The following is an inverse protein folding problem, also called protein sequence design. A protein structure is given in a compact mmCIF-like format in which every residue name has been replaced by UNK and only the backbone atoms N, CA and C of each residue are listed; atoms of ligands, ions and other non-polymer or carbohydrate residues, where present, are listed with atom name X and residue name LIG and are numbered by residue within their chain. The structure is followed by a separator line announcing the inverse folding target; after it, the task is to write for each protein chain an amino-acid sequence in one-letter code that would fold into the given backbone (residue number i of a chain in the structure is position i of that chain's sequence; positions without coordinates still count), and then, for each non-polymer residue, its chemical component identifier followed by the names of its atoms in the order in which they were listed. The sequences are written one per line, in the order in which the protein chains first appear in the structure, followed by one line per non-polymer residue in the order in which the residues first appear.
data_IF_087433775567
#
_entry.id   IF_087433775567
#
_cell.length_a   1.000
_cell.length_b   1.000
_cell.length_c   1.000
_cell.angle_alpha   90.00
_cell.angle_beta   90.00
_cell.angle_gamma   90.00
#
_symmetry.space_group_name_H-M   'P 1'
#
loop_
_entity.id
_entity.type
_entity.pdbx_description
1 polymer ?
#
# COMPACT_ATOMS: atom_id res chain seq x y z
N UNK A 1 11.94 -58.94 65.22
CA UNK A 1 11.93 -58.74 63.83
C UNK A 1 10.68 -58.20 62.95
N UNK A 2 10.47 -57.14 63.15
CA UNK A 2 9.46 -56.48 62.37
C UNK A 2 9.63 -56.25 60.48
N UNK A 3 9.19 -56.87 60.04
CA UNK A 3 8.89 -56.47 58.56
C UNK A 3 8.36 -55.02 57.80
N UNK A 4 9.20 -54.11 57.78
CA UNK A 4 8.58 -52.70 56.84
C UNK A 4 7.73 -53.21 56.27
N UNK A 5 6.40 -52.69 56.52
CA UNK A 5 5.72 -52.31 55.47
C UNK A 5 6.27 -51.15 53.82
N UNK A 6 6.45 -51.65 52.76
CA UNK A 6 6.91 -50.94 51.87
C UNK A 6 5.57 -50.24 51.27
N UNK A 7 5.77 -49.29 51.41
CA UNK A 7 3.95 -48.69 50.92
C UNK A 7 4.44 -48.24 49.20
N UNK A 8 3.63 -48.83 48.15
CA UNK A 8 3.93 -48.31 46.94
C UNK A 8 3.43 -47.42 46.65
N UNK A 9 4.56 -45.91 46.18
CA UNK A 9 4.20 -44.55 45.21
C UNK A 9 3.57 -44.86 44.13
N UNK A 10 2.16 -44.32 44.11
CA UNK A 10 1.44 -44.31 42.95
C UNK A 10 1.56 -42.94 42.44
N UNK A 11 2.07 -42.61 41.21
CA UNK A 11 1.88 -41.92 40.63
C UNK A 11 0.78 -41.25 39.99
N UNK A 12 -0.33 -40.63 40.28
CA UNK A 12 -1.07 -40.49 39.44
C UNK A 12 -0.99 -39.69 38.29
N UNK A 13 -1.68 -40.08 37.16
CA UNK A 13 -1.48 -39.21 36.14
C UNK A 13 -1.69 -38.04 36.27
N UNK A 14 -1.21 -36.74 36.03
CA UNK A 14 -1.68 -35.67 35.60
C UNK A 14 -2.64 -35.47 35.03
N UNK A 15 -3.65 -34.99 35.19
CA UNK A 15 -4.98 -34.21 33.85
C UNK A 15 -4.11 -34.04 33.09
N UNK A 16 -5.25 -34.48 31.43
CA UNK A 16 -4.04 -34.67 30.42
C UNK A 16 -5.09 -33.10 30.31
N UNK A 17 -4.23 -31.71 30.11
CA UNK A 17 -4.65 -30.52 29.65
C UNK A 17 -4.85 -30.70 28.26
N UNK A 18 -6.12 -31.13 27.83
CA UNK A 18 -6.53 -30.98 26.55
C UNK A 18 -6.79 -29.53 26.17
N UNK A 19 -5.47 -29.32 25.11
CA UNK A 19 -5.11 -28.26 24.64
C UNK A 19 -6.75 -27.68 23.48
N UNK A 20 -7.57 -26.63 24.69
CA UNK A 20 -8.26 -25.73 24.11
C UNK A 20 -8.49 -25.75 22.54
N UNK A 21 -8.08 -26.83 21.52
CA UNK A 21 -8.27 -26.68 20.33
C UNK A 21 -9.22 -25.35 19.79
N UNK A 22 -8.81 -24.06 19.30
CA UNK A 22 -9.19 -22.29 19.03
C UNK A 22 -9.71 -21.81 20.16
N UNK A 23 -8.49 -21.64 21.42
CA UNK A 23 -9.02 -21.23 22.43
C UNK A 23 -8.06 -19.75 22.74
N UNK A 24 -8.83 -18.45 22.19
CA UNK A 24 -8.26 -17.28 22.19
C UNK A 24 -8.08 -17.17 24.28
N UNK A 25 -6.50 -16.74 24.79
CA UNK A 25 -6.44 -16.35 25.82
C UNK A 25 -6.38 -14.63 25.83
N UNK A 26 -7.72 -14.31 26.70
CA UNK A 26 -7.92 -12.86 27.35
C UNK A 26 -7.22 -12.43 28.80
N UNK A 27 -6.65 -11.08 28.44
CA UNK A 27 -6.09 -10.65 29.71
C UNK A 27 -6.20 -9.32 29.97
N UNK A 28 -6.62 -8.54 30.92
CA UNK A 28 -6.87 -7.03 30.75
C UNK A 28 -5.60 -7.20 31.75
N UNK A 29 -4.50 -6.28 32.01
CA UNK A 29 -3.79 -5.95 33.03
C UNK A 29 -3.20 -4.03 32.79
N UNK A 30 -3.78 -3.68 33.93
CA UNK A 30 -3.30 -2.02 33.68
C UNK A 30 -4.49 -1.93 32.96
N UNK A 31 -3.90 -1.14 31.58
CA UNK A 31 -5.26 -0.16 30.63
C UNK A 31 -4.68 -1.69 29.19
N UNK A 32 -4.02 -2.55 29.38
CA UNK A 32 -3.63 -3.39 28.74
C UNK A 32 -4.47 -4.08 28.42
N UNK A 33 -5.46 -4.91 27.23
CA UNK A 33 -6.23 -5.96 27.02
C UNK A 33 -5.02 -6.84 25.61
N UNK A 34 -4.68 -7.70 26.24
CA UNK A 34 -3.72 -8.91 25.11
C UNK A 34 -4.46 -9.84 25.35
N UNK A 35 -5.18 -10.51 23.93
CA UNK A 35 -5.75 -11.43 23.28
C UNK A 35 -4.62 -12.34 22.58
N UNK A 36 -3.98 -13.56 23.55
CA UNK A 36 -3.24 -14.73 22.65
C UNK A 36 -4.09 -15.93 22.33
N UNK A 37 -3.87 -16.17 20.91
CA UNK A 37 -4.49 -17.75 20.54
C UNK A 37 -3.25 -19.29 20.50
N UNK A 38 -4.00 -20.03 19.98
CA UNK A 38 -3.14 -21.42 20.00
C UNK A 38 -2.94 -21.37 18.88
N UNK A 39 -2.34 -22.82 17.86
CA UNK A 39 -2.01 -22.70 17.04
C UNK A 39 -2.78 -23.98 15.80
N UNK A 40 -4.30 -22.83 16.20
CA UNK A 40 -5.44 -23.47 15.21
C UNK A 40 -6.39 -22.40 15.20
N UNK A 41 -7.11 -22.86 14.29
CA UNK A 41 -8.17 -21.52 13.66
C UNK A 41 -9.00 -20.83 14.33
N UNK A 42 -8.80 -19.72 14.83
CA UNK A 42 -9.13 -18.45 15.70
C UNK A 42 -10.27 -17.72 15.22
N UNK A 43 -11.33 -17.85 15.28
CA UNK A 43 -12.60 -16.98 15.10
C UNK A 43 -12.81 -15.94 15.59
N UNK A 44 -12.75 -14.44 15.76
CA UNK A 44 -13.52 -13.74 16.83
C UNK A 44 -14.26 -12.25 16.64
N UNK A 45 -14.27 -11.80 17.61
CA UNK A 45 -15.15 -10.51 17.39
C UNK A 45 -14.61 -9.65 18.32
N UNK A 46 -13.92 -8.55 17.82
CA UNK A 46 -13.52 -7.52 19.27
C UNK A 46 -14.72 -6.53 19.29
N UNK A 47 -15.27 -6.04 19.80
CA UNK A 47 -16.37 -5.12 19.81
C UNK A 47 -16.04 -3.98 21.94
N UNK A 48 -15.84 -2.71 21.24
CA UNK A 48 -16.51 -1.54 22.66
C UNK A 48 -18.05 -1.43 22.73
N UNK A 49 -18.60 -2.62 23.63
CA UNK A 49 -19.98 -2.12 23.96
C UNK A 49 -20.70 -1.30 24.94
N UNK A 50 -19.50 0.01 25.74
CA UNK A 50 -19.53 0.76 26.06
C UNK A 50 -18.35 1.12 26.64
N UNK A 51 -18.00 2.48 26.73
CA UNK A 51 -16.62 3.33 26.91
C UNK A 51 -15.86 2.09 28.27
N UNK A 52 -14.76 1.88 27.62
CA UNK A 52 -13.23 1.16 28.34
C UNK A 52 -14.19 -0.78 28.41
N UNK A 53 -15.03 -0.53 27.65
CA UNK A 53 -15.88 -2.41 28.42
C UNK A 53 -15.91 -2.80 26.73
N UNK A 54 -15.01 -3.81 26.54
CA UNK A 54 -14.45 -4.33 25.09
C UNK A 54 -15.18 -5.87 25.69
N UNK A 55 -16.13 -6.27 24.75
CA UNK A 55 -16.69 -7.57 24.36
C UNK A 55 -15.82 -8.56 23.10
N UNK A 56 -15.24 -9.60 23.67
CA UNK A 56 -14.28 -10.43 23.16
C UNK A 56 -15.42 -11.68 22.68
N UNK A 57 -16.17 -12.16 21.30
CA UNK A 57 -16.73 -13.21 21.17
C UNK A 57 -16.00 -14.12 20.28
N UNK A 58 -15.84 -15.51 20.68
CA UNK A 58 -15.42 -16.44 19.88
C UNK A 58 -16.57 -16.99 18.91
N UNK A 59 -16.23 -17.31 17.71
CA UNK A 59 -16.93 -17.85 16.65
C UNK A 59 -16.24 -19.08 16.22
N UNK A 60 -17.36 -19.97 15.47
CA UNK A 60 -17.30 -21.25 14.76
C UNK A 60 -16.65 -22.49 15.77
N UNK A 61 -16.92 -22.09 17.10
CA UNK A 61 -16.02 -23.19 18.12
C UNK A 61 -15.29 -22.90 18.89
N UNK A 62 -14.12 -21.54 18.42
CA UNK A 62 -13.37 -21.07 18.99
C UNK A 62 -13.93 -20.13 20.57
N UNK A 63 -12.89 -20.40 21.42
CA UNK A 63 -13.48 -19.93 22.91
C UNK A 63 -12.35 -18.33 23.24
N UNK A 64 -12.78 -17.95 24.50
CA UNK A 64 -12.65 -16.89 24.85
C UNK A 64 -12.22 -17.39 26.27
N UNK A 65 -11.07 -17.79 27.11
CA UNK A 65 -11.31 -18.29 28.21
C UNK A 65 -11.80 -19.61 28.51
N UNK A 66 -11.92 -19.93 27.64
CA UNK A 66 -13.13 -21.61 27.34
C UNK A 66 -14.26 -21.29 27.66
N UNK A 67 -14.86 -20.31 27.14
CA UNK A 67 -16.05 -19.93 27.37
C UNK A 67 -16.91 -19.16 26.02
N UNK A 68 -18.06 -19.14 25.05
CA UNK A 68 -17.96 -18.63 24.13
C UNK A 68 -17.78 -16.96 23.54
N UNK A 69 -18.00 -16.11 24.79
CA UNK A 69 -17.78 -14.52 24.83
C UNK A 69 -17.03 -14.21 25.76
N UNK A 70 -16.29 -12.90 26.42
CA UNK A 70 -15.70 -12.60 27.51
C UNK A 70 -16.20 -11.39 27.63
N UNK A 71 -16.17 -10.27 28.52
CA UNK A 71 -16.33 -9.09 28.94
C UNK A 71 -14.93 -8.39 29.43
N UNK A 72 -14.50 -7.56 28.76
CA UNK A 72 -13.27 -6.73 30.01
C UNK A 72 -13.69 -5.49 29.92
N UNK A 73 -13.45 -5.03 31.13
CA UNK A 73 -13.82 -3.88 31.70
C UNK A 73 -12.75 -3.20 32.81
N UNK A 74 -12.44 -2.04 32.22
CA UNK A 74 -11.16 -1.07 33.17
C UNK A 74 -11.98 0.47 33.02
N UNK A 75 -10.96 1.15 34.17
CA UNK A 75 -11.55 2.63 34.25
C UNK A 75 -10.85 2.96 32.85
N UNK A 76 -9.97 2.65 32.03
CA UNK A 76 -9.20 2.78 30.80
C UNK A 76 -8.74 1.53 30.29
N UNK A 77 -9.01 1.87 28.85
CA UNK A 77 -8.40 0.53 28.02
C UNK A 77 -7.14 1.65 26.76
N UNK A 78 -6.07 1.58 27.13
CA UNK A 78 -5.38 2.30 26.15
C UNK A 78 -4.69 1.46 25.05
N UNK A 79 -4.57 0.13 24.92
CA UNK A 79 -4.35 -0.93 24.12
C UNK A 79 -4.86 -2.14 24.12
N UNK A 80 -4.93 -2.26 23.10
CA UNK A 80 -5.76 -4.15 22.55
C UNK A 80 -4.55 -4.20 21.52
N UNK A 81 -4.19 -5.57 22.21
CA UNK A 81 -3.11 -6.41 21.33
C UNK A 81 -3.88 -7.59 20.79
N UNK A 82 -3.76 -8.22 19.96
CA UNK A 82 -4.48 -9.39 19.47
C UNK A 82 -3.43 -10.58 18.49
N UNK A 83 -3.04 -11.32 19.63
CA UNK A 83 -2.13 -12.56 18.74
C UNK A 83 -3.00 -13.75 18.50
N UNK A 84 -2.70 -14.28 17.07
CA UNK A 84 -3.93 -15.56 17.54
C UNK A 84 -2.75 -16.40 16.46
N UNK A 85 -1.56 -16.30 16.39
CA UNK A 85 -0.71 -17.43 16.17
C UNK A 85 -0.65 -18.22 15.08
N UNK A 86 -0.55 -19.82 15.08
CA UNK A 86 -0.37 -19.90 13.76
C UNK A 86 -1.91 -20.62 13.43
N UNK A 87 -2.52 -21.08 11.87
CA UNK A 87 -3.57 -21.42 11.54
C UNK A 87 -4.51 -20.26 11.11
N UNK A 88 -5.32 -20.88 10.18
CA UNK A 88 -6.47 -19.87 9.77
C UNK A 88 -6.96 -18.66 10.44
N UNK A 89 -6.63 -18.01 10.40
CA UNK A 89 -7.82 -17.06 11.66
C UNK A 89 -8.35 -15.82 10.72
N UNK A 90 -9.21 -15.72 11.72
CA UNK A 90 -9.95 -14.55 11.35
C UNK A 90 -10.14 -13.10 12.48
N UNK A 91 -10.02 -12.40 12.45
CA UNK A 91 -10.05 -11.43 13.67
C UNK A 91 -10.99 -10.05 12.90
N UNK A 92 -11.63 -10.03 13.46
CA UNK A 92 -12.88 -8.82 13.30
C UNK A 92 -12.95 -7.81 14.83
N UNK A 93 -12.29 -6.54 14.18
CA UNK A 93 -12.49 -5.66 15.18
C UNK A 93 -14.15 -4.59 14.82
N UNK A 94 -14.55 -4.44 15.49
CA UNK A 94 -15.78 -3.26 15.36
C UNK A 94 -16.12 -2.31 16.66
N UNK A 95 -16.20 -0.95 16.13
CA UNK A 95 -16.49 0.16 16.79
C UNK A 95 -15.77 0.35 17.98
N UNK A 96 -14.88 0.15 17.58
CA UNK A 96 -13.35 0.18 18.98
C UNK A 96 -13.17 1.65 19.27
N UNK A 97 -13.01 1.98 20.05
CA UNK A 97 -12.73 3.56 20.74
C UNK A 97 -11.52 3.93 21.50
N UNK A 98 -10.28 4.00 20.80
CA UNK A 98 -8.91 4.23 21.64
C UNK A 98 -8.25 5.43 22.02
N UNK A 99 -9.94 6.25 22.84
CA UNK A 99 -9.65 7.58 22.12
C UNK A 99 -9.19 8.49 23.11
N UNK A 100 -9.40 7.42 24.89
CA UNK A 100 -9.56 8.74 25.85
C UNK A 100 -7.72 9.18 26.46
N UNK A 101 -6.84 8.58 26.35
CA UNK A 101 -5.29 9.15 26.27
C UNK A 101 -4.61 9.38 24.56
N UNK A 102 -3.40 9.77 24.70
CA UNK A 102 -2.62 10.16 23.59
C UNK A 102 -2.39 8.99 23.07
N UNK A 103 -1.87 7.28 23.93
CA UNK A 103 -1.57 6.35 23.68
C UNK A 103 -2.11 4.92 22.98
N UNK A 104 -3.46 5.68 22.31
CA UNK A 104 -4.22 4.74 21.80
C UNK A 104 -3.52 3.61 20.92
N UNK A 105 -3.75 2.32 20.95
CA UNK A 105 -3.18 1.82 20.43
C UNK A 105 -3.68 0.57 19.75
N UNK A 106 -3.88 -0.34 19.07
CA UNK A 106 -4.60 -1.57 18.21
C UNK A 106 -3.41 -2.18 17.45
N UNK A 107 -3.04 -3.65 17.91
CA UNK A 107 -2.08 -3.98 17.33
C UNK A 107 -2.81 -5.45 16.80
N UNK A 108 -2.74 -5.75 15.74
CA UNK A 108 -3.26 -7.34 15.35
C UNK A 108 -1.93 -8.28 14.66
N UNK A 109 -1.46 -9.46 15.09
CA UNK A 109 -0.66 -10.64 14.32
C UNK A 109 -1.11 -11.81 14.47
N UNK A 110 -1.06 -12.22 12.95
CA UNK A 110 -1.52 -13.11 12.65
C UNK A 110 -0.53 -14.58 12.27
N UNK A 111 0.37 -14.14 12.06
CA UNK A 111 1.87 -15.18 11.75
C UNK A 111 1.71 -16.06 11.11
N UNK A 112 1.27 -17.13 10.67
CA UNK A 112 1.01 -18.11 9.73
C UNK A 112 0.09 -18.90 9.44
N UNK A 113 -0.67 -18.47 8.29
CA UNK A 113 -1.65 -19.62 7.46
C UNK A 113 -2.38 -18.42 7.37
N UNK A 114 -3.40 -18.53 6.18
CA UNK A 114 -4.35 -17.66 5.66
C UNK A 114 -5.88 -17.24 6.25
N UNK A 115 -5.21 -15.31 6.43
CA UNK A 115 -5.69 -14.99 7.65
C UNK A 115 -6.58 -14.15 7.22
N UNK A 116 -7.71 -13.47 7.73
CA UNK A 116 -8.84 -12.54 7.75
C UNK A 116 -8.95 -11.37 9.11
N UNK A 117 -8.28 -10.39 8.61
CA UNK A 117 -8.50 -9.12 9.44
C UNK A 117 -9.21 -7.89 9.00
N UNK A 118 -10.43 -7.84 9.67
CA UNK A 118 -11.70 -6.84 9.23
C UNK A 118 -11.68 -5.89 10.37
N UNK A 119 -11.56 -4.82 9.90
CA UNK A 119 -11.71 -3.34 11.09
C UNK A 119 -12.61 -2.63 10.62
N UNK A 120 -14.18 -2.26 11.36
CA UNK A 120 -14.84 -1.76 11.17
C UNK A 120 -15.53 -0.37 11.92
N UNK A 121 -15.62 0.92 11.91
CA UNK A 121 -15.61 2.11 12.95
C UNK A 121 -14.22 1.87 14.08
N UNK A 122 -13.37 1.38 13.60
CA UNK A 122 -12.05 1.79 14.53
C UNK A 122 -11.40 3.14 14.67
N UNK A 123 -11.27 3.40 16.28
CA UNK A 123 -10.69 5.20 16.03
C UNK A 123 -9.61 5.06 17.36
N UNK A 124 -7.97 5.00 16.79
CA UNK A 124 -7.24 4.46 18.46
C UNK A 124 -6.29 6.30 18.02
N UNK A 125 -5.57 7.03 18.74
CA UNK A 125 -4.86 7.97 18.89
C UNK A 125 -3.34 7.84 18.28
N UNK A 126 -2.58 6.66 18.87
CA UNK A 126 -1.78 6.58 18.38
C UNK A 126 -1.15 5.63 17.22
N UNK A 127 -1.58 4.71 17.37
CA UNK A 127 -1.47 3.72 16.03
C UNK A 127 -2.60 2.70 16.08
N UNK A 128 -2.63 2.55 14.55
CA UNK A 128 -3.37 1.02 14.18
C UNK A 128 -1.96 0.10 13.96
N UNK A 129 -1.95 -1.32 14.01
CA UNK A 129 -0.96 -1.79 13.14
C UNK A 129 -1.38 -2.94 12.69
N UNK A 130 -1.05 -3.67 12.03
CA UNK A 130 -1.64 -5.10 11.50
C UNK A 130 -0.38 -5.74 10.64
N UNK A 131 0.25 -6.90 11.62
CA UNK A 131 1.34 -8.02 10.71
C UNK A 131 0.50 -8.83 10.46
N UNK A 132 -0.18 -9.36 8.89
CA UNK A 132 -0.77 -10.36 8.54
C UNK A 132 0.09 -11.59 8.85
N UNK A 133 1.51 -11.29 8.03
CA UNK A 133 2.49 -13.12 8.15
C UNK A 133 2.52 -13.73 7.14
N UNK A 134 2.95 -14.65 7.64
CA UNK A 134 3.32 -15.48 6.10
C UNK A 134 2.36 -16.03 6.00
N UNK A 135 1.81 -16.68 4.21
CA UNK A 135 0.60 -17.40 3.77
C UNK A 135 -0.18 -16.17 3.32
N UNK A 136 -1.19 -16.50 2.67
CA UNK A 136 -1.97 -15.74 1.70
C UNK A 136 -3.20 -14.59 2.87
N UNK A 137 -3.09 -13.60 2.75
CA UNK A 137 -3.80 -13.12 4.09
C UNK A 137 -4.86 -11.58 3.44
N UNK A 138 -5.83 -11.43 4.09
CA UNK A 138 -6.72 -10.59 3.56
C UNK A 138 -7.09 -9.31 4.82
N UNK A 139 -6.50 -8.44 4.69
CA UNK A 139 -6.95 -7.25 5.92
C UNK A 139 -7.55 -6.39 5.12
N UNK A 140 -8.69 -5.89 5.79
CA UNK A 140 -9.34 -4.82 5.08
C UNK A 140 -9.96 -3.46 6.08
N UNK A 141 -9.94 -2.42 5.90
CA UNK A 141 -10.25 -1.50 6.95
C UNK A 141 -11.36 -0.70 6.92
N UNK A 142 -12.43 -0.22 7.25
CA UNK A 142 -13.71 0.77 6.51
C UNK A 142 -13.94 1.82 8.25
N UNK A 143 -13.82 2.84 7.63
CA UNK A 143 -14.33 3.92 8.46
C UNK A 143 -12.81 3.90 9.61
N UNK A 144 -12.24 3.54 9.57
CA UNK A 144 -10.78 3.68 10.44
C UNK A 144 -10.37 4.49 10.26
N UNK A 145 -9.76 5.30 12.00
CA UNK A 145 -9.20 6.17 11.80
C UNK A 145 -7.72 6.15 12.90
N UNK A 146 -6.83 6.68 12.84
CA UNK A 146 -5.80 7.24 13.74
C UNK A 146 -5.05 8.19 13.72
N UNK A 147 -5.09 8.64 14.99
CA UNK A 147 -4.11 10.21 15.02
C UNK A 147 -2.34 10.10 14.95
N UNK A 148 -2.26 8.90 14.62
CA UNK A 148 -0.61 8.38 14.25
C UNK A 148 -0.82 7.75 12.85
N UNK A 149 0.09 6.75 13.41
CA UNK A 149 0.49 5.54 12.22
C UNK A 149 -0.70 4.32 11.80
N UNK A 150 -0.94 4.76 10.68
CA UNK A 150 -1.78 3.15 9.95
C UNK A 150 -0.95 2.03 9.21
N UNK A 151 -0.46 1.02 10.48
CA UNK A 151 0.25 0.58 9.36
C UNK A 151 -0.02 -1.11 9.12
N UNK A 152 -0.28 -1.30 8.10
CA UNK A 152 -0.34 -3.10 7.79
C UNK A 152 0.91 -3.68 6.67
N UNK A 153 1.27 -4.63 7.39
CA UNK A 153 2.57 -5.05 6.95
C UNK A 153 1.61 -7.04 5.93
N UNK A 154 1.65 -7.48 5.28
CA UNK A 154 1.53 -8.33 4.53
C UNK A 154 2.41 -9.52 4.89
N UNK A 155 3.86 -9.25 4.51
CA UNK A 155 5.10 -10.07 4.85
C UNK A 155 5.16 -11.53 3.46
N UNK A 156 5.10 -12.52 3.71
CA UNK A 156 5.19 -13.01 2.06
C UNK A 156 3.96 -14.02 2.17
N UNK A 157 3.29 -13.43 1.16
CA UNK A 157 1.70 -14.78 0.34
C UNK A 157 1.13 -13.67 -0.68
N UNK A 158 0.46 -14.23 -1.22
CA UNK A 158 -0.50 -13.73 -2.32
C UNK A 158 -1.78 -12.76 -1.22
N UNK A 159 -1.10 -11.53 -0.84
CA UNK A 159 -2.00 -10.61 0.21
C UNK A 159 -3.12 -9.65 -0.77
N UNK A 160 -4.40 -9.54 0.22
CA UNK A 160 -5.23 -8.53 -0.34
C UNK A 160 -5.56 -7.74 1.06
N UNK A 161 -4.44 -6.50 0.55
CA UNK A 161 -5.55 -5.34 1.21
C UNK A 161 -6.22 -4.40 1.15
N UNK A 162 -7.27 -3.85 1.26
CA UNK A 162 -8.60 -2.99 1.07
C UNK A 162 -8.72 -2.35 2.16
N UNK A 163 -8.23 -0.69 1.78
CA UNK A 163 -8.77 0.08 2.42
C UNK A 163 -9.63 1.15 2.20
N UNK A 164 -10.69 1.39 3.04
CA UNK A 164 -12.09 2.75 2.57
C UNK A 164 -12.51 3.09 3.65
N UNK A 165 -12.55 4.78 3.21
CA UNK A 165 -12.56 6.13 4.24
C UNK A 165 -11.55 5.85 5.51
N UNK A 166 -10.29 5.41 5.42
CA UNK A 166 -9.23 5.35 6.12
C UNK A 166 -8.72 6.90 6.78
N UNK A 167 -8.30 7.04 7.70
CA UNK A 167 -7.40 8.35 7.88
C UNK A 167 -6.26 7.71 9.05
N UNK A 168 -5.44 8.71 8.79
CA UNK A 168 -3.97 8.99 9.62
C UNK A 168 -3.22 9.77 9.98
N UNK A 169 -2.32 10.14 10.14
CA UNK A 169 -1.50 10.81 10.41
C UNK A 169 -0.54 10.41 9.09
N UNK A 170 0.20 9.02 8.94
CA UNK A 170 1.04 8.31 8.31
C UNK A 170 0.28 7.10 8.30
N UNK A 171 0.08 6.90 6.77
CA UNK A 171 -0.59 5.76 6.35
C UNK A 171 0.57 5.16 5.55
N UNK A 172 0.62 3.39 6.03
CA UNK A 172 1.41 2.69 5.51
C UNK A 172 1.04 1.44 4.88
N UNK A 173 1.12 0.80 3.63
CA UNK A 173 0.34 -0.11 3.45
C UNK A 173 2.01 -0.93 3.03
N UNK A 174 2.78 -1.94 3.42
CA UNK A 174 3.43 -3.19 2.72
C UNK A 174 3.33 -4.52 2.43
N UNK A 175 3.25 -5.08 1.52
CA UNK A 175 2.59 -6.50 1.29
C UNK A 175 3.96 -7.07 0.93
N UNK A 176 5.00 -7.25 0.67
CA UNK A 176 6.71 -7.50 0.02
C UNK A 176 6.41 -8.43 -0.67
N UNK A 177 6.63 -9.98 -0.42
CA UNK A 177 6.60 -10.97 -1.42
C UNK A 177 5.09 -11.67 -2.10
N UNK A 178 4.99 -11.87 -2.77
CA UNK A 178 4.02 -12.51 -3.50
C UNK A 178 2.78 -12.11 -4.28
N UNK A 179 2.18 -12.54 -5.26
CA UNK A 179 1.12 -11.76 -5.90
C UNK A 179 0.16 -10.74 -4.87
N UNK A 180 0.15 -9.69 -5.11
CA UNK A 180 -0.29 -9.25 -4.19
C UNK A 180 -1.68 -8.29 -4.87
N UNK A 181 -2.31 -8.08 -4.01
CA UNK A 181 -3.53 -6.67 -4.54
C UNK A 181 -3.57 -5.79 -3.51
N UNK A 182 -3.43 -4.52 -3.45
CA UNK A 182 -3.67 -3.35 -2.84
C UNK A 182 -4.61 -2.41 -3.45
N UNK A 183 -5.68 -2.46 -2.96
CA UNK A 183 -6.62 -1.32 -2.82
C UNK A 183 -7.19 -0.35 -1.53
N UNK A 184 -7.06 1.29 -2.41
CA UNK A 184 -7.02 1.73 -0.98
C UNK A 184 -8.61 2.92 -1.64
N UNK A 185 -9.51 3.10 -1.22
CA UNK A 185 -10.76 4.13 -1.65
C UNK A 185 -10.72 5.53 -0.23
N UNK A 186 -10.75 6.59 -1.05
CA UNK A 186 -10.99 7.28 0.22
C UNK A 186 -10.32 8.01 1.43
N UNK A 187 -8.69 7.20 1.10
CA UNK A 187 -7.83 6.88 2.42
C UNK A 187 -7.40 8.61 2.38
N UNK A 188 -6.99 9.19 3.49
CA UNK A 188 -6.50 10.41 3.85
C UNK A 188 -5.15 10.29 5.13
N UNK A 189 -4.12 11.00 4.93
CA UNK A 189 -3.08 11.26 6.03
C UNK A 189 -3.19 12.72 6.18
N UNK A 190 -2.52 13.11 7.18
CA UNK A 190 -2.07 14.52 7.53
C UNK A 190 -0.74 14.55 6.92
N UNK A 191 0.25 13.80 6.92
CA UNK A 191 1.32 13.57 6.31
C UNK A 191 2.07 12.38 4.77
N UNK A 192 1.73 11.56 5.15
CA UNK A 192 2.20 10.38 4.26
C UNK A 192 1.35 9.37 3.95
N UNK A 193 1.41 8.86 2.54
CA UNK A 193 0.64 7.67 2.25
C UNK A 193 1.47 7.23 1.22
N UNK A 194 2.39 5.39 1.76
CA UNK A 194 3.64 4.92 0.82
C UNK A 194 2.33 3.76 0.99
N UNK A 195 2.48 3.28 -0.18
CA UNK A 195 2.28 1.99 -0.57
C UNK A 195 2.91 1.19 -1.17
N UNK A 196 3.79 0.12 -0.62
CA UNK A 196 4.70 -1.13 -1.09
C UNK A 196 3.72 -2.54 -1.36
N UNK A 197 4.32 -2.76 -2.56
CA UNK A 197 4.40 -4.41 -3.18
C UNK A 197 6.02 -4.71 -2.95
N UNK A 198 6.28 -5.85 -3.01
CA UNK A 198 7.67 -6.50 -3.26
C UNK A 198 7.94 -7.17 -4.34
N UNK A 199 7.82 -8.53 -4.50
CA UNK A 199 8.76 -9.28 -5.78
C UNK A 199 7.34 -10.12 -5.97
N UNK A 200 7.05 -10.35 -7.60
CA UNK A 200 6.14 -11.10 -8.12
C UNK A 200 4.79 -9.72 -8.56
N UNK A 201 3.96 -10.68 -9.43
CA UNK A 201 3.02 -9.56 -10.13
C UNK A 201 2.22 -8.97 -9.62
N UNK A 202 2.09 -7.73 -9.25
CA UNK A 202 1.31 -6.96 -8.33
C UNK A 202 0.63 -6.01 -8.67
N UNK A 203 -0.91 -5.84 -7.88
CA UNK A 203 -2.13 -5.20 -8.35
C UNK A 203 -2.46 -3.98 -7.68
N UNK A 204 -2.20 -2.93 -8.08
CA UNK A 204 -2.20 -1.52 -6.84
C UNK A 204 -3.67 -1.02 -7.91
N UNK A 205 -4.71 -0.66 -6.60
CA UNK A 205 -5.93 -0.05 -7.22
C UNK A 205 -5.63 1.45 -6.11
N UNK A 206 -5.90 2.77 -6.56
CA UNK A 206 -5.77 3.46 -5.53
C UNK A 206 -6.48 4.67 -6.04
N UNK A 207 -7.75 5.34 -5.19
CA UNK A 207 -8.59 6.20 -5.53
C UNK A 207 -8.70 6.82 -4.59
N UNK A 208 -8.91 8.53 -4.94
CA UNK A 208 -9.29 9.48 -4.08
C UNK A 208 -8.58 9.65 -2.77
N UNK A 209 -6.95 9.27 -3.02
CA UNK A 209 -6.05 9.45 -2.14
C UNK A 209 -5.93 10.96 -1.75
N UNK A 210 -5.68 11.69 -0.79
CA UNK A 210 -4.77 12.48 -0.09
C UNK A 210 -4.31 12.17 0.86
N UNK A 211 -2.35 13.18 0.84
CA UNK A 211 -1.83 13.27 1.54
C UNK A 211 -0.99 15.05 1.93
N UNK A 212 -1.06 15.31 3.08
CA UNK A 212 -0.35 16.59 3.17
C UNK A 212 0.82 16.89 2.64
N UNK A 213 1.35 16.11 3.11
CA UNK A 213 2.92 16.15 2.33
C UNK A 213 3.07 14.90 1.08
N UNK A 214 3.25 13.82 1.07
CA UNK A 214 3.39 12.76 0.07
C UNK A 214 2.85 11.84 -0.51
N UNK A 215 2.30 11.11 -1.32
CA UNK A 215 1.97 9.95 -1.75
C UNK A 215 3.07 9.22 -2.53
N UNK A 216 3.20 8.33 -2.22
CA UNK A 216 4.43 7.32 -2.61
C UNK A 216 3.75 5.95 -2.84
N UNK A 217 4.31 5.11 -3.95
CA UNK A 217 3.97 4.05 -4.63
C UNK A 217 5.06 3.52 -5.47
N UNK A 218 5.71 2.00 -4.53
CA UNK A 218 6.58 1.30 -4.86
C UNK A 218 6.29 -0.09 -5.54
N UNK A 219 6.06 -0.97 -6.84
CA UNK A 219 6.02 -2.51 -6.96
C UNK A 219 6.82 -2.67 -6.91
N UNK A 220 7.93 -2.19 -6.92
CA UNK A 220 9.68 -3.71 -6.70
C UNK A 220 9.80 -4.63 -8.07
N UNK A 221 10.08 -5.80 -7.67
CA UNK A 221 10.72 -6.23 -9.19
C UNK A 221 8.86 -7.48 -9.24
N UNK A 222 8.01 -7.18 -10.54
CA UNK A 222 7.65 -7.77 -10.82
C UNK A 222 6.99 -6.92 -12.32
N UNK A 223 5.55 -7.93 -13.30
CA UNK A 223 4.99 -7.50 -13.93
C UNK A 223 3.94 -6.90 -14.02
N UNK A 224 3.45 -5.17 -13.62
CA UNK A 224 3.00 -4.99 -12.26
C UNK A 224 2.08 -4.34 -13.10
N UNK A 225 0.62 -4.41 -12.20
CA UNK A 225 -0.42 -3.43 -12.79
C UNK A 225 -0.68 -2.13 -12.00
N UNK A 226 -0.62 -1.03 -12.06
CA UNK A 226 -1.13 0.17 -11.12
C UNK A 226 -1.89 1.11 -12.26
N UNK A 227 -2.94 1.28 -11.28
CA UNK A 227 -4.30 2.30 -11.33
C UNK A 227 -4.49 2.94 -10.26
N UNK A 228 -4.00 3.82 -10.93
CA UNK A 228 -4.55 5.59 -9.52
C UNK A 228 -5.41 6.29 -10.60
N UNK A 229 -6.48 7.00 -9.70
CA UNK A 229 -7.25 7.96 -9.71
C UNK A 229 -7.52 8.91 -8.74
N UNK A 230 -7.46 10.14 -9.20
CA UNK A 230 -8.10 11.66 -7.65
C UNK A 230 -6.89 11.50 -6.83
N UNK A 231 -5.06 11.47 -6.88
CA UNK A 231 -4.03 11.47 -6.06
C UNK A 231 -4.41 13.10 -6.00
N UNK A 232 -4.17 13.70 -4.76
CA UNK A 232 -3.68 14.58 -4.20
C UNK A 232 -2.64 14.89 -3.07
N UNK A 233 -1.66 15.39 -3.31
CA UNK A 233 -0.62 15.64 -2.36
C UNK A 233 0.23 16.70 -2.27
N UNK A 234 0.80 17.45 -1.04
CA UNK A 234 0.91 18.70 -0.45
C UNK A 234 1.99 19.25 -1.23
N UNK A 235 3.06 17.96 -1.24
CA UNK A 235 4.44 18.02 -1.86
C UNK A 235 4.99 17.50 -3.19
N UNK A 236 5.22 15.83 -2.86
CA UNK A 236 5.03 15.52 -4.10
C UNK A 236 4.45 14.18 -4.28
N UNK A 237 4.26 13.57 -5.49
CA UNK A 237 3.23 12.25 -6.01
C UNK A 237 4.57 11.54 -6.65
N UNK A 238 4.76 10.23 -6.20
CA UNK A 238 5.84 9.81 -6.63
C UNK A 238 5.72 7.87 -7.13
N UNK A 239 5.60 7.34 -8.00
CA UNK A 239 5.10 6.67 -8.65
C UNK A 239 6.40 5.60 -8.74
N UNK A 240 6.79 4.41 -8.91
CA UNK A 240 7.53 3.30 -9.13
C UNK A 240 7.34 1.84 -9.18
N UNK A 241 7.77 1.62 -10.55
CA UNK A 241 7.79 0.41 -10.96
C UNK A 241 8.74 -1.42 -10.89
N UNK A 242 10.30 0.11 -10.51
CA UNK A 242 11.20 -0.97 -10.77
C UNK A 242 11.65 -2.20 -11.75
N UNK A 243 11.23 -3.13 -12.11
CA UNK A 243 11.65 -4.21 -13.08
C UNK A 243 10.74 -5.22 -13.25
N UNK A 244 10.02 -5.19 -14.53
CA UNK A 244 9.46 -6.19 -15.21
C UNK A 244 8.55 -5.33 -16.23
N UNK A 245 7.58 -6.11 -17.28
CA UNK A 245 6.76 -5.47 -18.11
C UNK A 245 5.69 -4.37 -17.12
N UNK A 246 5.54 -3.52 -17.18
CA UNK A 246 5.03 -2.48 -16.36
C UNK A 246 3.69 -2.20 -16.68
N UNK A 247 2.35 -1.53 -16.16
CA UNK A 247 1.29 -1.57 -16.87
C UNK A 247 0.88 0.02 -16.03
N UNK A 248 1.02 1.10 -16.30
CA UNK A 248 1.02 2.16 -15.39
C UNK A 248 -0.24 3.06 -16.03
N UNK A 249 -1.47 3.58 -15.01
CA UNK A 249 -2.29 4.34 -15.15
C UNK A 249 -2.71 5.13 -14.27
N UNK A 250 -2.44 6.75 -14.74
CA UNK A 250 -3.11 7.66 -13.66
C UNK A 250 -3.71 8.36 -14.18
N UNK A 251 -4.89 9.57 -13.39
CA UNK A 251 -4.95 10.05 -13.93
C UNK A 251 -6.09 10.83 -12.60
N UNK A 252 -5.82 12.42 -12.96
CA UNK A 252 -6.28 13.29 -12.21
C UNK A 252 -5.14 13.92 -11.13
N UNK A 253 -4.15 13.56 -11.14
CA UNK A 253 -3.07 13.67 -10.06
C UNK A 253 -2.55 14.95 -9.98
N UNK A 254 -2.19 15.49 -8.90
CA UNK A 254 -1.80 16.74 -8.10
C UNK A 254 -0.97 16.73 -7.23
N UNK A 255 0.17 17.01 -6.98
CA UNK A 255 1.22 17.23 -6.59
C UNK A 255 1.85 19.24 -6.27
N UNK A 256 1.93 19.30 -5.04
CA UNK A 256 2.27 20.46 -4.60
C UNK A 256 3.64 21.06 -4.68
N UNK A 257 4.50 20.26 -5.29
CA UNK A 257 5.77 20.27 -5.83
C UNK A 257 5.85 19.41 -6.97
N UNK A 258 6.44 18.24 -7.07
CA UNK A 258 6.62 17.22 -8.05
C UNK A 258 5.51 16.04 -8.67
N UNK A 259 5.42 16.05 -9.57
CA UNK A 259 5.16 14.42 -9.93
C UNK A 259 6.63 13.04 -10.96
N UNK A 260 6.68 12.72 -10.01
CA UNK A 260 8.02 11.55 -10.57
C UNK A 260 7.18 10.20 -10.96
N UNK A 261 7.61 9.70 -11.91
CA UNK A 261 7.23 8.48 -12.46
C UNK A 261 8.31 7.80 -13.58
N UNK A 262 8.85 6.30 -12.67
CA UNK A 262 9.80 6.01 -12.96
C UNK A 262 8.96 4.16 -13.29
N UNK A 263 10.06 3.34 -14.23
CA UNK A 263 9.06 2.41 -14.52
C UNK A 263 10.70 1.58 -14.36
N UNK A 264 11.51 1.91 -15.10
CA UNK A 264 13.11 1.11 -14.48
C UNK A 264 13.41 0.29 -15.60
N UNK A 265 13.23 -1.09 -15.60
CA UNK A 265 13.46 -1.98 -16.65
C UNK A 265 12.34 -3.05 -16.96
N UNK A 266 12.75 -3.14 -18.02
CA UNK A 266 11.28 -3.75 -18.73
C UNK A 266 10.63 -3.13 -20.15
N UNK A 267 9.59 -3.83 -20.55
CA UNK A 267 8.80 -3.17 -22.06
C UNK A 267 7.28 -2.68 -21.19
N UNK A 268 8.09 -1.31 -21.13
CA UNK A 268 6.64 -0.60 -20.42
C UNK A 268 5.49 -0.48 -20.74
N UNK A 269 4.63 0.24 -19.76
CA UNK A 269 3.01 1.02 -20.56
C UNK A 269 2.71 1.75 -19.71
N UNK A 270 2.91 3.40 -19.78
CA UNK A 270 2.69 4.74 -18.96
C UNK A 270 1.64 5.23 -19.70
N UNK A 271 0.65 5.31 -18.98
CA UNK A 271 -0.70 6.33 -19.23
C UNK A 271 -0.98 6.90 -18.28
N UNK A 272 -1.44 8.31 -18.68
CA UNK A 272 -1.30 9.54 -17.86
C UNK A 272 -1.70 10.48 -18.50
N UNK A 273 -2.83 11.13 -17.41
CA UNK A 273 -3.99 12.34 -17.87
C UNK A 273 -4.68 13.19 -16.96
N UNK A 274 -4.32 14.29 -17.40
CA UNK A 274 -5.28 15.57 -16.10
C UNK A 274 -4.26 15.64 -14.98
N UNK A 275 -2.43 15.85 -14.82
CA UNK A 275 -1.55 15.76 -14.17
C UNK A 275 -1.31 17.46 -13.80
N UNK A 276 -1.01 17.49 -13.09
CA UNK A 276 -1.04 18.76 -12.67
C UNK A 276 0.92 18.70 -11.19
N UNK A 277 2.10 19.01 -11.76
CA UNK A 277 2.85 19.10 -11.05
C UNK A 277 3.06 20.77 -10.78
N UNK A 278 3.31 21.69 -9.29
CA UNK A 278 3.83 22.95 -9.24
C UNK A 278 5.15 23.31 -10.02
N UNK A 279 6.25 22.38 -9.54
CA UNK A 279 7.45 22.55 -9.90
C UNK A 279 7.66 21.77 -10.85
N UNK A 280 8.30 20.31 -11.22
CA UNK A 280 8.80 19.50 -12.03
C UNK A 280 7.73 18.39 -12.21
N UNK A 281 7.61 17.97 -13.51
CA UNK A 281 6.97 16.25 -14.29
C UNK A 281 7.81 16.05 -14.15
N UNK A 282 8.35 14.82 -13.66
CA UNK A 282 9.61 13.67 -14.52
C UNK A 282 8.80 12.33 -14.65
N UNK A 283 9.51 11.74 -16.19
CA UNK A 283 8.93 10.57 -16.17
C UNK A 283 10.40 9.87 -16.88
N UNK A 284 10.79 8.66 -16.42
CA UNK A 284 11.69 8.05 -16.50
C UNK A 284 11.39 6.32 -16.90
N UNK A 285 10.95 6.30 -18.21
CA UNK A 285 10.81 5.08 -18.78
C UNK A 285 12.07 3.49 -18.46
N UNK A 286 13.36 3.91 -18.63
CA UNK A 286 14.06 3.60 -18.50
C UNK A 286 14.39 2.08 -19.45
N UNK A 287 15.01 0.94 -19.62
CA UNK A 287 15.26 0.42 -21.00
C UNK A 287 14.47 -0.77 -20.73
N UNK A 288 14.15 -1.14 -22.06
CA UNK A 288 13.08 -1.84 -22.62
C UNK A 288 12.22 -1.32 -23.59
N UNK A 289 11.88 -1.51 -24.61
CA UNK A 289 10.68 -1.35 -25.82
C UNK A 289 9.39 -0.72 -25.08
N UNK A 290 9.65 0.79 -24.94
CA UNK A 290 8.59 1.36 -23.87
C UNK A 290 7.39 2.18 -24.78
N UNK A 291 6.08 2.59 -23.94
CA UNK A 291 5.16 3.49 -24.28
C UNK A 291 4.91 4.23 -23.56
N UNK A 292 5.05 5.37 -23.28
CA UNK A 292 4.56 6.51 -22.71
C UNK A 292 3.10 7.35 -23.48
N UNK A 293 2.26 7.57 -22.83
CA UNK A 293 0.95 8.65 -23.58
C UNK A 293 0.64 9.41 -22.59
N UNK A 294 0.89 10.79 -22.69
CA UNK A 294 0.95 11.49 -21.48
C UNK A 294 -0.29 12.86 -22.02
N UNK A 295 -1.51 13.03 -21.53
CA UNK A 295 -2.18 14.25 -21.64
C UNK A 295 -2.40 14.85 -20.71
N UNK A 296 -2.73 16.06 -21.23
CA UNK A 296 -2.91 17.72 -20.37
C UNK A 296 -1.96 17.51 -19.28
N UNK A 297 -1.19 17.74 -19.58
CA UNK A 297 -0.41 18.05 -18.25
C UNK A 297 0.36 19.69 -17.67
N UNK A 298 0.40 19.63 -16.69
CA UNK A 298 0.77 21.47 -16.93
C UNK A 298 2.31 21.15 -15.56
N UNK A 299 2.88 21.71 -15.35
CA UNK A 299 4.80 21.74 -15.01
C UNK A 299 4.99 23.33 -14.70
N UNK A 300 6.08 23.10 -13.84
CA UNK A 300 6.42 24.65 -13.89
C UNK A 300 8.10 23.95 -15.14
N UNK A 301 8.72 23.10 -14.87
CA UNK A 301 9.38 22.19 -15.79
C UNK A 301 8.82 20.68 -15.95
N UNK A 302 9.27 20.07 -17.35
CA UNK A 302 8.17 18.95 -17.94
C UNK A 302 10.03 18.24 -18.32
N UNK A 303 10.15 17.00 -17.60
CA UNK A 303 11.11 16.17 -18.77
C UNK A 303 10.31 14.67 -18.48
N UNK A 304 10.97 14.42 -19.54
CA UNK A 304 10.99 12.91 -19.90
C UNK A 304 11.99 12.47 -20.52
N UNK A 305 12.21 10.81 -20.08
CA UNK A 305 13.65 10.22 -20.85
C UNK A 305 13.01 8.71 -20.91
N UNK A 306 13.53 8.09 -21.99
CA UNK A 306 13.59 6.72 -21.82
C UNK A 306 15.22 6.46 -21.92
N UNK A 307 15.72 5.41 -22.35
CA UNK A 307 17.16 4.38 -22.17
C UNK A 307 17.49 3.97 -23.03
N UNK A 308 17.49 2.49 -23.15
CA UNK A 308 17.95 1.68 -24.06
C UNK A 308 16.86 0.82 -25.08
N UNK A 309 16.42 0.97 -26.00
CA UNK A 309 15.01 0.40 -26.66
C UNK A 309 14.35 1.20 -27.53
N UNK A 310 13.47 0.53 -28.33
CA UNK A 310 12.51 1.44 -29.47
C UNK A 310 11.54 1.67 -28.78
N UNK A 311 11.36 3.35 -28.21
CA UNK A 311 10.70 3.61 -27.37
C UNK A 311 9.70 4.32 -28.03
N UNK A 312 8.33 4.73 -27.21
CA UNK A 312 7.17 5.48 -27.89
C UNK A 312 6.32 6.24 -26.95
N UNK A 313 6.85 7.70 -27.20
CA UNK A 313 6.24 8.41 -26.19
C UNK A 313 5.53 9.82 -27.24
N UNK A 314 3.96 9.45 -26.70
CA UNK A 314 3.07 10.33 -26.97
C UNK A 314 2.78 11.73 -26.37
N UNK A 315 2.72 12.68 -26.76
CA UNK A 315 2.82 14.16 -25.58
C UNK A 315 1.91 14.56 -26.09
N UNK A 316 0.39 15.13 -25.53
CA UNK A 316 -0.58 16.25 -25.73
C UNK A 316 -1.06 17.03 -24.69
N UNK A 317 -0.73 18.16 -25.13
CA UNK A 317 -1.56 19.09 -24.25
C UNK A 317 -0.57 19.38 -23.02
N UNK A 318 0.50 19.40 -23.54
CA UNK A 318 2.17 19.72 -22.31
C UNK A 318 1.79 20.77 -22.46
N UNK A 319 1.67 21.90 -20.62
CA UNK A 319 1.75 23.38 -20.83
C UNK A 319 3.14 22.95 -19.50
N UNK A 320 4.82 23.12 -19.82
CA UNK A 320 5.54 23.62 -19.44
C UNK A 320 5.57 25.17 -19.06
N UNK A 321 5.63 25.51 -17.86
CA UNK A 321 6.26 27.28 -17.79
C UNK A 321 7.47 27.33 -18.47
N UNK A 322 8.49 26.98 -18.34
CA UNK A 322 10.13 27.22 -18.50
C UNK A 322 10.21 25.57 -19.75
N UNK A 323 10.83 24.74 -18.68
CA UNK A 323 11.59 23.75 -19.82
C UNK A 323 10.63 22.65 -20.15
N UNK A 324 10.42 21.60 -21.93
CA UNK A 324 10.13 20.75 -21.85
C UNK A 324 11.11 20.30 -22.45
N UNK A 325 11.61 19.08 -21.47
CA UNK A 325 12.84 18.04 -22.27
C UNK A 325 12.24 16.81 -22.07
N UNK A 326 12.79 16.07 -24.24
CA UNK A 326 12.60 14.63 -23.62
C UNK A 326 13.79 14.20 -24.58
N UNK A 327 13.80 13.21 -23.90
CA UNK A 327 15.06 12.25 -24.25
C UNK A 327 14.98 10.86 -24.86
N UNK A 328 14.80 10.45 -25.67
CA UNK A 328 14.50 9.14 -26.13
C UNK A 328 15.52 8.23 -26.03
N UNK A 329 16.76 8.40 -26.19
CA UNK A 329 17.97 7.56 -25.64
C UNK A 329 18.69 6.44 -26.75
N UNK A 330 19.10 5.39 -26.73
CA UNK A 330 19.61 4.48 -27.71
C UNK A 330 18.32 3.48 -28.27
N UNK A 331 18.15 3.61 -29.62
CA UNK A 331 17.23 2.41 -30.01
C UNK A 331 16.21 3.18 -31.46
N UNK A 332 15.11 2.50 -31.85
CA UNK A 332 14.75 3.56 -33.09
C UNK A 332 13.56 4.00 -32.38
N UNK A 333 13.74 5.68 -32.16
CA UNK A 333 12.49 5.43 -31.34
C UNK A 333 11.33 6.63 -32.00
N UNK A 334 10.39 7.29 -31.75
CA UNK A 334 9.20 7.62 -32.20
C UNK A 334 8.68 8.42 -30.59
N UNK A 335 8.58 10.05 -31.66
CA UNK A 335 7.86 11.28 -30.37
C UNK A 335 7.07 11.42 -30.92
N UNK A 336 6.14 11.54 -30.88
CA UNK A 336 4.46 12.15 -30.90
C UNK A 336 4.49 13.89 -29.85
N UNK A 337 4.72 15.00 -30.30
CA UNK A 337 4.17 16.05 -29.20
C UNK A 337 3.67 16.69 -29.93
N UNK A 338 2.09 17.36 -29.46
CA UNK A 338 1.30 17.84 -30.09
C UNK A 338 0.39 18.84 -28.96
N UNK A 339 -0.06 20.25 -29.55
CA UNK A 339 -0.80 21.15 -28.96
C UNK A 339 0.06 21.63 -27.70
N UNK A 340 1.35 21.59 -27.28
CA UNK A 340 2.05 22.01 -26.30
C UNK A 340 2.73 23.25 -26.08
N UNK A 341 3.19 23.89 -25.23
CA UNK A 341 3.64 25.55 -24.73
C UNK A 341 5.18 25.36 -24.09
N UNK A 342 5.77 25.43 -24.17
CA UNK A 342 7.12 25.56 -22.96
C UNK A 342 8.14 26.97 -23.66
N UNK A 343 8.41 27.55 -22.59
CA UNK A 343 10.03 28.68 -23.42
C UNK A 343 11.11 27.91 -23.78
N UNK A 344 11.77 26.94 -22.85
CA UNK A 344 12.55 26.05 -23.58
C UNK A 344 12.16 24.59 -23.79
N UNK A 345 11.72 24.27 -25.05
CA UNK A 345 11.89 23.01 -25.66
C UNK A 345 12.68 22.63 -25.87
N UNK A 346 13.31 21.17 -25.37
CA UNK A 346 14.52 20.57 -26.41
C UNK A 346 14.50 18.77 -26.61
N UNK A 347 14.37 18.42 -27.67
CA UNK A 347 13.95 17.04 -28.02
C UNK A 347 15.05 16.83 -28.33
N UNK A 348 15.46 15.15 -28.08
CA UNK A 348 16.56 14.59 -28.23
C UNK A 348 16.17 13.13 -28.78
N UNK A 349 16.12 12.68 -30.24
CA UNK A 349 15.81 11.20 -30.36
C UNK A 349 17.45 10.00 -29.57
N UNK A 350 18.36 10.26 -30.40
CA UNK A 350 20.01 9.74 -29.52
C UNK A 350 20.36 8.97 -30.68
N UNK A 351 21.38 7.90 -30.23
CA UNK A 351 21.82 7.29 -31.52
C UNK A 351 20.80 6.07 -31.76
N UNK A 352 20.32 6.05 -33.16
CA UNK A 352 19.21 5.09 -33.68
C UNK A 352 18.64 5.50 -35.19
N UNK A 353 17.86 5.01 -35.87
CA UNK A 353 17.03 5.50 -36.79
C UNK A 353 15.75 5.92 -36.16
N UNK A 354 15.80 7.38 -35.43
CA UNK A 354 14.65 8.39 -34.91
C UNK A 354 13.99 8.92 -35.49
N UNK A 355 12.02 9.04 -35.35
CA UNK A 355 11.13 9.25 -35.74
C UNK A 355 10.52 11.04 -34.79
N UNK A 356 10.54 12.04 -35.67
CA UNK A 356 9.58 12.78 -35.14
C UNK A 356 8.71 13.42 -36.21
N UNK A 357 7.50 13.53 -35.08
CA UNK A 357 5.94 13.86 -35.73
C UNK A 357 5.78 15.29 -35.62
N UNK A 358 5.94 16.09 -37.04
CA UNK A 358 5.63 17.61 -37.02
C UNK A 358 4.02 17.63 -36.88
N UNK A 359 4.06 18.16 -35.36
CA UNK A 359 2.37 18.54 -35.11
C UNK A 359 2.32 19.75 -34.97
N UNK A 360 1.16 20.51 -34.94
CA UNK A 360 1.21 21.49 -33.75
C UNK A 360 1.61 22.02 -32.66
N UNK A 361 2.48 22.74 -32.23
CA UNK A 361 2.55 23.89 -31.02
C UNK A 361 2.83 24.89 -30.93
N UNK A 362 2.89 25.63 -30.10
CA UNK A 362 3.13 26.90 -30.21
C UNK A 362 4.60 27.39 -29.81
N UNK A 363 5.57 26.38 -29.99
CA UNK A 363 6.56 26.43 -30.53
C UNK A 363 7.40 25.29 -31.62
N UNK A 364 8.14 25.77 -32.91
CA UNK A 364 8.69 24.68 -33.43
C UNK A 364 9.36 23.37 -33.20
N UNK A 365 8.78 22.22 -33.09
CA UNK A 365 9.32 21.13 -32.76
C UNK A 365 10.52 20.70 -33.18
N UNK A 366 10.61 21.36 -34.44
CA UNK A 366 11.89 20.41 -35.25
C UNK A 366 12.85 21.41 -35.45
N UNK A 367 12.70 22.57 -34.90
CA UNK A 367 13.46 23.73 -34.53
C UNK A 367 14.41 23.35 -33.33
N UNK A 368 13.43 22.59 -32.20
CA UNK A 368 13.87 22.29 -31.32
C UNK A 368 14.38 20.88 -31.00
N UNK A 369 14.59 19.89 -32.24
CA UNK A 369 14.68 18.75 -32.32
C UNK A 369 16.32 18.31 -32.63
N UNK A 370 16.82 17.51 -32.15
CA UNK A 370 18.66 17.02 -32.44
C UNK A 370 18.16 15.60 -32.52
N UNK A 371 18.87 14.99 -33.99
CA UNK A 371 18.92 13.65 -33.54
C UNK A 371 17.77 12.48 -33.89
N UNK A 372 17.22 13.52 -34.86
CA UNK A 372 15.65 12.43 -35.43
C UNK A 372 16.14 12.80 -37.14
N UNK A 373 16.40 11.52 -37.63
CA UNK A 373 16.75 11.07 -39.08
C UNK A 373 15.64 11.22 -39.64
N UNK A 374 14.41 10.76 -39.23
CA UNK A 374 12.68 11.13 -39.82
C UNK A 374 12.04 12.32 -39.19
N UNK A 375 11.40 13.23 -40.26
CA UNK A 375 10.53 14.17 -39.77
C UNK A 375 9.47 14.31 -40.47
N UNK A 376 8.14 13.96 -40.32
CA UNK A 376 6.68 13.54 -40.59
C UNK A 376 5.74 14.32 -40.72
#
# INVERSE_FOLDING_TARGET
MRKANQRSLRLQPLESRNPLAGNIIGNLVGTTLALGGDAADNQLVVTEVAPNQIQVTGLTGTTINGAASQLFAANLIETVIIRTADGDDQVKVENLSLTDTPNGYLGIFTSRGNDVVKMLNVTTTQQIRVEAGLDDDRVSARQTSTNGLFLINGDNGDDHVRLSWVKAKDLKVDTHGGVDRVSMYRAQALNDIAVGTGQDTDYIRLSRLKAGNDIEIRSDEGNDVLSTYGMSAGQDVIVKTSSGDDLVWMNRTRAGRNVVVATDFGNDQLSMRNTQAVDDFFVELGSGDDKARIHNATANNFYASAADGNDKMELNNINAANDLHVKMGMGDDVLKISNSTALNPFFDGGPGFDTLYDLPNAFDEVLASVNFELVI
#
